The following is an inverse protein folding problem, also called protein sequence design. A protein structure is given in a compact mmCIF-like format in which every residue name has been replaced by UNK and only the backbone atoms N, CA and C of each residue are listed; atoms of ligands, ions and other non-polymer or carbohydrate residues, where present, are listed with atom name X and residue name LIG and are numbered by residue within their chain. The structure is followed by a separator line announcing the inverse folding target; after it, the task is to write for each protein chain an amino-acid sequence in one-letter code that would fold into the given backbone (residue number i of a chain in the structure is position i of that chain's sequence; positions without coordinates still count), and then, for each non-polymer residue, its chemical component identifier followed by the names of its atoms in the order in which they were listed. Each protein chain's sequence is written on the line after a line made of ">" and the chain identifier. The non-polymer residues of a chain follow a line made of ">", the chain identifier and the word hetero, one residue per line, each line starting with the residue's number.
data_IF_534158839755
#
_entry.id   IF_534158839755
#
_cell.length_a   1.000
_cell.length_b   1.000
_cell.length_c   1.000
_cell.angle_alpha   90.00
_cell.angle_beta   90.00
_cell.angle_gamma   90.00
#
_symmetry.space_group_name_H-M   'P 1'
#
loop_
_entity.id
_entity.type
_entity.pdbx_description
1 polymer ?
#
# COMPACT_ATOMS: atom_id res chain seq x y z
N UNK A 1 15.71 17.97 26.75
CA UNK A 1 15.78 16.76 27.48
C UNK A 1 15.95 15.64 26.17
N UNK A 2 16.97 15.46 25.85
CA UNK A 2 17.09 14.54 24.24
C UNK A 2 16.07 13.14 25.00
N UNK A 3 15.09 13.56 24.54
CA UNK A 3 14.16 11.77 24.36
C UNK A 3 14.47 10.77 23.46
N UNK A 4 15.49 10.00 24.07
CA UNK A 4 15.81 8.58 23.58
C UNK A 4 14.60 7.47 22.90
N UNK A 5 13.79 8.31 22.13
CA UNK A 5 12.79 7.57 20.90
C UNK A 5 13.50 6.34 20.89
N UNK A 6 12.55 5.21 21.21
CA UNK A 6 12.46 3.75 20.75
C UNK A 6 13.10 3.51 19.45
N UNK A 7 14.20 2.79 18.75
CA UNK A 7 13.71 2.47 17.61
C UNK A 7 13.25 2.08 17.12
N UNK A 8 11.90 2.65 16.81
CA UNK A 8 10.71 1.46 16.19
C UNK A 8 11.17 1.46 15.07
N UNK A 9 11.57 -0.30 14.35
CA UNK A 9 11.89 -0.72 13.21
C UNK A 9 10.80 0.29 12.10
N UNK A 10 10.93 0.75 11.53
CA UNK A 10 9.94 1.15 10.09
C UNK A 10 8.91 0.24 9.10
N UNK A 11 7.46 0.20 9.24
CA UNK A 11 6.47 -0.57 8.31
C UNK A 11 7.50 -0.41 6.61
N UNK A 12 7.67 -1.70 6.61
CA UNK A 12 8.22 -1.57 4.66
C UNK A 12 7.31 -2.96 4.29
N UNK A 13 7.43 -2.60 3.11
CA UNK A 13 6.78 -3.99 2.29
C UNK A 13 7.36 -4.03 1.05
N UNK A 14 7.24 -5.36 0.96
CA UNK A 14 8.30 -5.89 -0.36
C UNK A 14 7.73 -6.51 -1.83
N UNK A 15 7.91 -6.38 -2.53
CA UNK A 15 7.34 -7.91 -3.95
C UNK A 15 8.39 -7.81 -4.65
N UNK A 16 8.32 -9.16 -5.44
CA UNK A 16 9.08 -9.93 -6.13
C UNK A 16 9.00 -9.83 -7.84
N UNK A 17 9.89 -9.32 -7.85
CA UNK A 17 9.46 -9.31 -9.89
C UNK A 17 10.88 -9.60 -10.44
N UNK A 18 10.74 -10.52 -11.40
CA UNK A 18 11.65 -10.98 -12.47
C UNK A 18 12.57 -11.74 -11.95
N UNK A 19 12.77 -12.08 -10.27
CA UNK A 19 13.40 -12.97 -9.45
C UNK A 19 13.77 -12.03 -9.03
N UNK A 20 13.38 -10.01 -8.72
CA UNK A 20 14.44 -9.54 -7.92
C UNK A 20 13.47 -9.04 -6.63
N UNK A 21 14.05 -8.58 -5.28
CA UNK A 21 12.76 -8.29 -4.16
C UNK A 21 13.18 -7.04 -4.56
N UNK A 22 12.03 -6.10 -4.71
CA UNK A 22 11.61 -4.67 -4.18
C UNK A 22 11.25 -4.48 -3.13
N UNK A 23 12.35 -3.74 -2.24
CA UNK A 23 11.88 -3.04 -0.66
C UNK A 23 11.45 -1.49 -0.53
N UNK A 24 10.40 -1.22 -0.58
CA UNK A 24 9.56 0.05 -0.10
C UNK A 24 9.40 0.14 1.50
N UNK A 25 9.73 1.56 1.79
CA UNK A 25 9.16 2.49 3.29
C UNK A 25 8.44 3.41 2.82
N UNK A 26 7.47 3.99 3.71
CA UNK A 26 6.72 5.46 3.87
C UNK A 26 7.82 6.13 3.57
N UNK A 27 7.42 7.40 2.32
CA UNK A 27 8.39 8.53 1.80
C UNK A 27 9.77 7.92 1.86
N UNK A 28 9.78 6.90 1.03
CA UNK A 28 11.32 6.82 0.38
C UNK A 28 11.11 7.06 -0.76
N UNK A 29 12.18 7.39 -1.41
CA UNK A 29 12.62 8.03 -2.81
C UNK A 29 13.91 7.78 -3.38
N UNK A 30 14.15 6.60 -2.63
CA UNK A 30 15.63 6.15 -3.08
C UNK A 30 15.63 5.24 -3.93
N UNK A 31 14.50 4.37 -4.39
CA UNK A 31 14.15 3.57 -5.22
C UNK A 31 13.94 3.96 -6.91
N UNK A 32 15.43 2.97 -7.57
CA UNK A 32 15.88 3.75 -8.68
C UNK A 32 14.14 4.21 -9.58
N UNK A 33 12.55 3.70 -9.81
CA UNK A 33 11.73 3.71 -9.96
C UNK A 33 10.81 4.93 -9.42
N UNK A 34 11.09 5.31 -8.46
CA UNK A 34 10.22 6.49 -7.32
C UNK A 34 9.63 7.19 -7.87
N UNK A 35 9.83 7.69 -9.28
CA UNK A 35 8.92 8.79 -9.34
C UNK A 35 7.95 8.03 -10.53
N UNK A 36 8.48 7.02 -11.38
CA UNK A 36 7.21 6.33 -11.67
C UNK A 36 6.20 5.82 -11.07
N UNK A 37 6.86 5.54 -9.41
CA UNK A 37 5.69 4.58 -8.38
C UNK A 37 4.95 5.80 -7.96
N UNK A 38 5.54 6.61 -7.76
CA UNK A 38 4.74 7.63 -6.90
C UNK A 38 3.67 8.14 -7.92
N UNK A 39 3.95 8.63 -9.44
CA UNK A 39 2.70 8.51 -10.67
C UNK A 39 1.92 7.89 -10.39
N UNK A 40 2.18 6.56 -10.62
CA UNK A 40 1.04 5.02 -10.82
C UNK A 40 0.28 5.47 -9.46
N UNK A 41 1.06 5.67 -8.27
CA UNK A 41 0.56 5.81 -6.93
C UNK A 41 -0.45 6.58 -7.06
N UNK A 42 -0.51 8.10 -8.10
CA UNK A 42 -1.26 9.29 -8.07
C UNK A 42 -2.72 8.58 -8.80
N UNK A 43 -2.09 8.53 -9.55
CA UNK A 43 -3.25 7.57 -11.15
C UNK A 43 -4.29 6.97 -10.34
N UNK A 44 -3.94 5.35 -9.47
CA UNK A 44 -4.84 4.38 -9.07
C UNK A 44 -5.21 5.09 -8.05
N UNK A 45 -4.77 6.24 -7.08
CA UNK A 45 -5.50 6.95 -5.91
C UNK A 45 -6.40 7.92 -6.73
N UNK A 46 -6.30 8.68 -7.64
CA UNK A 46 -7.22 9.14 -8.10
C UNK A 46 -8.18 8.33 -8.48
N UNK A 47 -7.87 7.58 -9.40
CA UNK A 47 -9.38 6.30 -10.16
C UNK A 47 -10.14 5.96 -9.27
N UNK A 48 -9.18 5.22 -7.78
CA UNK A 48 -10.07 4.88 -6.87
C UNK A 48 -11.12 5.78 -5.92
N UNK A 49 -10.66 7.07 -6.03
CA UNK A 49 -11.78 8.18 -5.15
C UNK A 49 -12.90 8.57 -6.49
N UNK A 50 -12.67 8.41 -7.04
CA UNK A 50 -13.49 8.26 -8.52
C UNK A 50 -14.66 7.16 -8.04
N UNK A 51 -14.32 5.77 -7.74
CA UNK A 51 -15.19 5.01 -7.66
C UNK A 51 -15.73 4.89 -6.11
N UNK A 52 -15.18 5.95 -5.17
CA UNK A 52 -15.56 5.78 -3.77
C UNK A 52 -14.59 5.67 -2.69
N UNK A 53 -13.24 5.75 -3.40
CA UNK A 53 -12.39 5.18 -1.99
C UNK A 53 -12.24 6.83 -0.97
N UNK A 54 -12.41 6.29 -0.02
CA UNK A 54 -11.81 7.23 1.22
C UNK A 54 -10.72 7.07 1.72
N UNK A 55 -9.98 7.89 1.73
CA UNK A 55 -8.39 7.77 2.51
C UNK A 55 -9.18 7.38 3.86
N UNK A 56 -8.70 6.72 4.46
CA UNK A 56 -9.10 6.75 6.27
C UNK A 56 -8.06 7.83 6.87
N UNK A 57 -8.51 8.86 7.29
CA UNK A 57 -7.49 9.79 7.90
C UNK A 57 -7.81 9.53 9.28
N UNK A 58 -8.69 8.58 9.70
CA UNK A 58 -8.78 8.12 11.26
C UNK A 58 -8.33 7.45 11.85
N UNK A 59 -6.87 7.02 11.26
CA UNK A 59 -5.66 5.97 11.96
C UNK A 59 -4.46 6.98 11.75
N UNK A 60 -4.05 8.01 11.65
CA UNK A 60 -3.10 8.57 11.76
C UNK A 60 -3.42 9.39 13.21
N UNK A 61 -1.76 9.43 14.22
CA UNK A 61 -1.94 10.18 15.10
C UNK A 61 -2.57 11.38 15.54
N UNK A 62 -3.22 11.65 16.20
CA UNK A 62 -4.23 12.97 16.42
C UNK A 62 -3.94 14.04 16.56
N UNK A 63 -2.26 13.92 16.57
CA UNK A 63 -1.39 15.02 16.64
C UNK A 63 -0.89 15.63 15.50
N UNK A 64 -1.59 15.53 14.13
CA UNK A 64 -0.76 16.19 12.57
C UNK A 64 -2.18 16.66 12.01
N UNK A 65 -2.15 17.39 11.04
CA UNK A 65 -2.98 18.31 10.18
C UNK A 65 -3.57 17.45 9.51
N UNK A 66 -5.24 17.14 8.83
CA UNK A 66 -5.61 16.17 8.18
C UNK A 66 -4.71 16.11 7.05
N UNK A 67 -4.33 17.28 6.73
CA UNK A 67 -3.32 17.42 4.86
C UNK A 67 -2.40 16.06 5.22
N UNK A 68 -1.60 15.90 6.40
CA UNK A 68 -0.02 15.63 6.19
C UNK A 68 -0.39 14.25 7.20
N UNK A 69 -1.91 13.90 7.40
CA UNK A 69 -2.30 12.49 7.55
C UNK A 69 -2.68 11.57 6.16
N UNK A 70 -3.44 12.49 5.29
CA UNK A 70 -3.47 12.18 4.38
C UNK A 70 -2.13 12.00 3.15
N UNK A 71 -1.20 12.70 3.58
CA UNK A 71 0.24 12.59 2.87
C UNK A 71 0.97 11.22 3.99
N UNK A 72 1.09 11.00 4.74
CA UNK A 72 1.23 9.91 5.50
C UNK A 72 0.76 8.60 4.93
N UNK A 73 -0.53 8.80 5.04
CA UNK A 73 -1.33 7.29 4.24
C UNK A 73 -1.09 7.01 2.71
N UNK A 74 -0.52 8.48 2.83
CA UNK A 74 -1.05 8.42 0.81
C UNK A 74 0.18 7.74 0.20
N UNK A 75 1.72 7.51 1.14
CA UNK A 75 2.97 6.98 0.67
C UNK A 75 3.20 5.64 1.29
N UNK A 76 2.26 4.86 2.15
CA UNK A 76 2.64 3.79 2.63
C UNK A 76 2.93 2.79 1.78
N UNK A 77 3.86 2.00 2.36
CA UNK A 77 5.05 0.92 1.93
C UNK A 77 3.87 -0.04 0.89
N UNK A 78 2.96 -0.12 1.13
CA UNK A 78 1.41 -1.29 0.62
C UNK A 78 1.59 -0.56 -0.43
N UNK A 79 0.99 0.70 -0.83
CA UNK A 79 0.29 0.98 -1.68
C UNK A 79 1.73 1.45 -2.66
N UNK A 80 2.76 1.94 -2.32
CA UNK A 80 3.88 1.93 -3.04
C UNK A 80 4.34 0.66 -3.87
N UNK A 81 4.23 -0.12 -3.46
CA UNK A 81 4.56 -1.97 -3.88
C UNK A 81 3.39 -1.95 -4.46
N UNK A 82 2.33 -1.96 -4.32
CA UNK A 82 1.23 -2.08 -5.28
C UNK A 82 1.91 -1.05 -6.41
N UNK A 83 1.50 0.11 -6.08
CA UNK A 83 1.66 0.99 -7.61
C UNK A 83 2.96 0.46 -8.43
N UNK A 84 4.20 0.05 -7.59
CA UNK A 84 5.34 -0.83 -8.53
C UNK A 84 4.75 -2.11 -8.87
N UNK A 85 4.10 -3.07 -8.17
CA UNK A 85 3.67 -4.09 -9.11
C UNK A 85 2.57 -4.01 -10.51
N UNK A 86 1.74 -3.19 -10.20
CA UNK A 86 0.82 -2.73 -11.38
C UNK A 86 1.67 -2.08 -12.49
N UNK A 87 3.03 -1.82 -12.73
CA UNK A 87 4.29 -1.03 -13.44
C UNK A 87 4.49 -2.43 -14.28
N UNK A 88 5.17 -3.00 -13.25
CA UNK A 88 6.26 -4.03 -13.39
C UNK A 88 5.63 -5.29 -14.04
N UNK A 89 4.56 -5.82 -14.05
CA UNK A 89 3.65 -7.00 -14.07
C UNK A 89 3.05 -7.06 -15.15
N UNK A 90 2.85 -8.13 -15.87
CA UNK A 90 1.66 -7.71 -17.04
C UNK A 90 -0.02 -7.57 -16.44
N UNK A 91 -0.99 -7.41 -17.03
CA UNK A 91 -2.00 -7.76 -16.44
C UNK A 91 -3.04 -8.48 -16.19
N UNK A 92 -2.43 -9.72 -16.50
CA UNK A 92 -3.45 -11.11 -16.10
C UNK A 92 -2.51 -11.67 -14.68
N UNK A 93 -0.91 -10.85 -14.58
CA UNK A 93 -0.49 -11.97 -13.30
C UNK A 93 -1.03 -10.87 -11.62
N UNK A 94 -0.69 -12.08 -10.93
CA UNK A 94 -1.29 -12.03 -9.40
C UNK A 94 -0.19 -11.14 -9.04
N UNK A 95 -0.60 -9.91 -8.59
CA UNK A 95 0.75 -9.04 -7.48
C UNK A 95 0.79 -10.02 -6.24
N UNK A 96 1.96 -9.69 -5.47
CA UNK A 96 2.13 -10.59 -4.19
C UNK A 96 2.98 -9.33 -3.45
N UNK A 97 2.41 -8.76 -2.23
CA UNK A 97 3.12 -7.72 -1.54
C UNK A 97 3.27 -8.75 -0.14
N UNK A 98 4.36 -8.81 0.46
CA UNK A 98 4.96 -8.80 1.95
C UNK A 98 4.88 -7.67 2.61
N UNK A 99 4.38 -7.38 3.86
CA UNK A 99 4.19 -6.33 4.81
C UNK A 99 4.96 -7.02 6.29
N UNK A 100 5.63 -6.15 6.75
CA UNK A 100 6.24 -6.58 8.30
C UNK A 100 5.56 -5.88 9.61
N UNK A 101 4.53 -5.42 9.10
CA UNK A 101 3.39 -4.93 10.13
C UNK A 101 1.77 -5.12 9.67
N UNK A 102 0.98 -5.12 10.56
CA UNK A 102 -0.50 -5.79 10.03
C UNK A 102 -1.00 -4.62 9.28
N UNK A 103 -1.41 -4.72 8.23
CA UNK A 103 -2.23 -3.68 7.32
C UNK A 103 -3.31 -3.27 8.00
N UNK A 104 -3.10 -1.81 7.69
CA UNK A 104 -4.03 -0.99 7.75
C UNK A 104 -4.96 -0.74 7.37
N UNK A 105 -6.33 -0.36 7.36
CA UNK A 105 -7.23 -0.38 7.14
C UNK A 105 -7.78 0.51 5.79
N UNK A 106 -7.13 1.30 5.55
CA UNK A 106 -6.85 2.15 4.52
C UNK A 106 -5.76 1.49 3.31
N UNK A 107 -4.93 0.95 3.56
CA UNK A 107 -4.16 0.18 2.62
C UNK A 107 -5.27 -0.74 1.91
N UNK A 108 -5.74 -1.52 3.33
CA UNK A 108 -6.68 -3.07 2.62
C UNK A 108 -8.18 -2.38 1.94
N UNK A 109 -8.16 -1.00 1.94
CA UNK A 109 -9.17 -0.55 1.27
C UNK A 109 -8.61 -0.21 -0.27
N UNK A 110 -7.85 0.50 -0.21
CA UNK A 110 -7.27 0.73 -1.51
C UNK A 110 -6.72 -0.52 -2.24
N UNK A 111 -6.27 -1.79 -1.99
CA UNK A 111 -6.51 -2.52 -2.74
C UNK A 111 -7.50 -3.53 -2.97
N UNK A 112 -8.60 -3.44 -2.37
CA UNK A 112 -9.81 -3.95 -2.90
C UNK A 112 -9.91 -3.21 -3.82
N UNK A 113 -10.11 -1.82 -4.11
CA UNK A 113 -10.87 -0.84 -5.18
C UNK A 113 -9.99 -1.32 -6.19
N UNK A 114 -8.42 -1.60 -6.08
CA UNK A 114 -7.70 -1.82 -7.05
C UNK A 114 -7.68 -3.17 -7.90
N UNK A 115 -7.99 -3.98 -6.80
CA UNK A 115 -8.16 -5.27 -7.11
C UNK A 115 -9.41 -5.32 -8.54
N UNK A 116 -10.64 -4.44 -7.68
CA UNK A 116 -11.87 -4.53 -8.93
C UNK A 116 -11.54 -2.98 -10.22
N UNK A 117 -10.67 -2.04 -10.15
CA UNK A 117 -10.70 -1.41 -11.34
C UNK A 117 -9.01 -2.09 -12.45
N UNK A 118 -8.14 -2.89 -11.91
CA UNK A 118 -7.56 -3.45 -12.75
C UNK A 118 -8.23 -4.76 -13.33
N UNK A 119 -9.10 -5.61 -12.52
CA UNK A 119 -9.20 -7.09 -12.80
C UNK A 119 -7.93 -8.07 -12.54
N UNK A 120 -7.52 -7.60 -11.42
CA UNK A 120 -6.11 -8.19 -11.14
C UNK A 120 -6.51 -8.84 -9.54
N UNK A 121 -5.87 -10.12 -9.50
CA UNK A 121 -6.08 -10.73 -7.73
C UNK A 121 -4.14 -9.87 -7.31
N UNK A 122 -4.51 -9.60 -6.02
CA UNK A 122 -3.64 -9.12 -4.93
C UNK A 122 -3.51 -10.26 -4.04
N UNK A 123 -2.30 -10.44 -3.74
CA UNK A 123 -2.08 -11.27 -2.22
C UNK A 123 -0.87 -10.34 -1.64
N UNK A 124 -1.86 -9.93 -0.52
CA UNK A 124 -0.93 -9.49 0.67
C UNK A 124 -0.58 -10.21 1.65
N UNK A 125 0.60 -10.49 1.84
CA UNK A 125 1.22 -10.89 3.64
C UNK A 125 1.28 -10.10 4.27
N UNK A 126 0.55 -9.92 5.39
CA UNK A 126 0.80 -9.08 6.85
C UNK A 126 1.35 -10.32 8.23
N UNK A 127 1.55 -9.76 9.02
CA UNK A 127 2.23 -10.64 10.32
C UNK A 127 0.77 -11.33 10.64
N UNK A 128 0.01 -11.24 10.59
CA UNK A 128 -1.29 -12.09 11.01
C UNK A 128 -1.92 -12.67 9.72
N UNK A 129 -2.22 -12.71 8.77
CA UNK A 129 -2.36 -13.60 7.35
C UNK A 129 -2.36 -12.97 6.62
N UNK A 130 -3.06 -14.12 5.30
CA UNK A 130 -2.91 -13.77 3.77
C UNK A 130 -4.74 -13.15 3.34
N UNK A 131 -4.31 -12.04 2.98
CA UNK A 131 -5.32 -11.24 2.38
C UNK A 131 -5.40 -11.05 1.20
N UNK A 132 -6.20 -11.99 0.16
CA UNK A 132 -6.63 -12.05 -1.16
C UNK A 132 -7.92 -11.42 -1.53
N UNK A 133 -7.32 -10.33 -2.79
CA UNK A 133 -7.88 -9.18 -2.76
C UNK A 133 -8.40 -9.38 -4.66
N UNK A 134 -9.87 -9.66 -4.92
CA UNK A 134 -10.51 -10.15 -5.70
C UNK A 134 -11.81 -9.51 -6.44
N UNK A 135 -11.63 -8.74 -7.49
CA UNK A 135 -13.30 -8.26 -7.36
C UNK A 135 -13.82 -6.74 -6.75
N UNK A 136 -13.01 -6.15 -5.66
CA UNK A 136 -13.71 -5.60 -4.94
C UNK A 136 -13.40 -6.39 -3.20
N UNK A 137 -13.67 -7.37 -3.52
CA UNK A 137 -13.30 -8.28 -2.00
C UNK A 137 -11.93 -8.33 -1.33
N UNK A 138 -12.32 -8.59 0.25
CA UNK A 138 -10.79 -9.20 0.92
C UNK A 138 -11.10 -10.89 1.12
N UNK A 139 -10.57 -11.98 1.11
CA UNK A 139 -10.76 -13.16 1.45
C UNK A 139 -10.85 -13.17 3.09
N UNK A 140 -10.99 -11.98 3.65
CA UNK A 140 -10.43 -11.57 5.25
C UNK A 140 -11.94 -11.44 6.01
N UNK A 141 -12.60 -10.82 4.86
CA UNK A 141 -14.22 -10.40 5.45
C UNK A 141 -13.89 -8.90 6.08
N UNK A 142 -13.39 -8.27 5.63
CA UNK A 142 -13.09 -6.56 6.19
C UNK A 142 -12.34 -7.07 7.76
N UNK A 143 -11.62 -8.62 7.82
CA UNK A 143 -10.77 -8.06 9.10
C UNK A 143 -9.58 -8.05 9.00
N UNK A 144 -9.23 -6.91 8.81
CA UNK A 144 -7.64 -6.31 8.30
C UNK A 144 -6.94 -6.72 9.62
#
# INVERSE_FOLDING_TARGET
>A
MKNRGAEKNPGWSYIEVDGQVHSFVANDHAHESAEEVYKKLEEITRSARQQGYVPGTEWVLHNIEEEEKEDSLGSHSEKLALAFGLISTSPNMTIRIVKNLRVCGDCHSMMKYVSKMSQREIVLRDIKRFHHFKHGMCSCGDYW
#
